data_IF_402199654879
#
_entry.id   IF_402199654879
#
_cell.length_a   1.000
_cell.length_b   1.000
_cell.length_c   1.000
_cell.angle_alpha   90.00
_cell.angle_beta   90.00
_cell.angle_gamma   90.00
#
_symmetry.space_group_name_H-M   'P 1'
#
loop_
_entity.id
_entity.type
_entity.pdbx_description
1 polymer ?
#
# COMPACT_ATOMS: atom_id res chain seq x y z
N UNK A 1 25.88 45.20 -31.70
CA UNK A 1 24.39 44.44 -31.52
C UNK A 1 25.04 43.05 -32.60
N UNK A 2 24.47 42.23 -31.78
CA UNK A 2 24.04 40.77 -32.91
C UNK A 2 25.04 39.83 -32.36
N UNK A 3 24.44 39.22 -30.96
CA UNK A 3 23.38 37.85 -30.74
C UNK A 3 24.38 36.76 -30.81
N UNK A 4 24.86 36.28 -29.52
CA UNK A 4 25.56 35.20 -29.72
C UNK A 4 24.42 33.94 -29.89
N UNK A 5 24.61 33.27 -30.83
CA UNK A 5 23.51 31.64 -31.03
C UNK A 5 23.70 30.96 -29.98
N UNK A 6 23.00 30.96 -28.83
CA UNK A 6 22.49 29.69 -27.79
C UNK A 6 22.00 28.69 -28.47
N UNK A 7 23.11 27.78 -28.52
CA UNK A 7 22.53 26.12 -29.11
C UNK A 7 21.55 25.18 -27.81
N UNK A 8 20.51 25.54 -28.09
CA UNK A 8 19.13 24.59 -27.01
C UNK A 8 19.39 23.44 -27.74
N UNK A 9 20.57 22.54 -26.92
CA UNK A 9 20.14 20.96 -27.11
C UNK A 9 19.73 20.34 -25.90
N UNK A 10 18.32 20.36 -26.30
CA UNK A 10 16.86 19.93 -25.34
C UNK A 10 17.39 18.13 -25.47
N UNK A 11 17.93 17.69 -23.99
CA UNK A 11 18.46 16.51 -24.24
C UNK A 11 16.85 15.52 -24.01
N UNK A 12 16.17 14.92 -24.58
CA UNK A 12 14.58 14.42 -24.02
C UNK A 12 15.45 12.69 -23.45
N UNK A 13 14.79 12.90 -22.56
CA UNK A 13 14.83 12.08 -21.76
C UNK A 13 13.62 11.14 -21.74
N UNK A 14 13.29 10.55 -22.79
CA UNK A 14 11.91 9.56 -22.84
C UNK A 14 12.28 8.38 -21.83
N UNK A 15 11.99 8.67 -20.65
CA UNK A 15 11.80 7.67 -19.00
C UNK A 15 10.11 6.94 -19.43
N UNK A 16 10.78 5.60 -20.56
CA UNK A 16 9.81 5.07 -20.70
C UNK A 16 8.91 4.34 -19.53
N UNK A 17 7.37 5.17 -19.15
CA UNK A 17 6.55 4.14 -17.99
C UNK A 17 6.79 2.59 -18.07
N UNK A 18 6.95 1.78 -17.68
CA UNK A 18 6.78 0.99 -17.23
C UNK A 18 5.69 0.69 -16.60
N UNK A 19 4.44 0.22 -17.68
CA UNK A 19 3.02 -0.35 -16.69
C UNK A 19 2.99 -1.46 -17.24
N UNK A 20 3.39 -2.08 -15.92
CA UNK A 20 3.31 -3.46 -15.64
C UNK A 20 1.59 -4.07 -15.95
N UNK A 21 1.03 -3.99 -17.48
CA UNK A 21 -0.42 -4.76 -17.63
C UNK A 21 -0.26 -6.33 -17.03
N UNK A 22 -0.44 -6.75 -15.77
CA UNK A 22 -0.30 -7.46 -15.69
C UNK A 22 -1.80 -7.99 -15.56
N UNK A 23 -2.79 -8.70 -16.47
CA UNK A 23 -3.85 -9.34 -17.00
C UNK A 23 -3.53 -10.41 -16.68
N UNK A 24 -4.25 -10.85 -15.45
CA UNK A 24 -5.05 -12.21 -14.78
C UNK A 24 -6.00 -12.03 -14.60
N UNK A 25 -7.43 -12.62 -15.79
CA UNK A 25 -8.70 -12.64 -15.90
C UNK A 25 -9.10 -14.08 -14.76
N UNK A 26 -9.35 -14.00 -13.54
CA UNK A 26 -10.03 -15.01 -12.84
C UNK A 26 -10.59 -14.30 -11.61
N UNK A 27 -11.75 -13.94 -11.98
CA UNK A 27 -12.59 -13.00 -10.64
C UNK A 27 -12.64 -13.61 -9.30
N UNK A 28 -12.10 -12.17 -8.47
CA UNK A 28 -12.72 -11.17 -7.53
C UNK A 28 -11.89 -9.96 -8.31
N UNK A 29 -13.10 -8.86 -7.82
CA UNK A 29 -12.25 -7.64 -7.73
C UNK A 29 -11.54 -7.04 -6.91
N UNK A 30 -10.57 -8.00 -6.56
CA UNK A 30 -9.11 -7.54 -5.76
C UNK A 30 -8.51 -6.45 -5.66
N UNK A 31 -9.38 -5.36 -6.44
CA UNK A 31 -8.75 -3.89 -6.26
C UNK A 31 -8.74 -3.29 -4.83
N UNK A 32 -7.19 -2.53 -4.60
CA UNK A 32 -7.72 -1.86 -3.16
C UNK A 32 -8.93 -0.63 -3.58
N UNK A 33 -9.43 -0.70 -2.81
CA UNK A 33 -10.24 0.64 -2.45
C UNK A 33 -9.61 1.44 -1.84
N UNK A 34 -8.58 1.18 -1.28
CA UNK A 34 -8.01 2.51 -0.47
C UNK A 34 -6.52 2.95 -1.01
N UNK A 35 -6.28 2.27 -1.78
CA UNK A 35 -5.58 2.18 -2.40
C UNK A 35 -3.97 1.52 -1.64
N UNK A 36 -4.26 0.45 -0.69
CA UNK A 36 -3.44 -0.07 -0.02
C UNK A 36 -3.00 -1.06 -0.75
N UNK A 37 -2.42 -2.73 -0.16
CA UNK A 37 -1.75 -3.68 -0.59
C UNK A 37 -2.94 -4.50 -0.07
N UNK A 38 -3.35 -5.07 -1.32
CA UNK A 38 -4.59 -6.36 -0.84
C UNK A 38 -4.29 -7.70 -0.27
N UNK A 39 -4.22 -8.44 0.24
CA UNK A 39 -4.31 -10.27 0.45
C UNK A 39 -5.42 -10.67 0.48
N UNK A 40 -5.49 -11.50 -0.26
CA UNK A 40 -6.56 -12.57 0.49
C UNK A 40 -6.36 -13.52 0.78
N UNK A 41 -6.97 -13.72 2.01
CA UNK A 41 -6.78 -15.51 2.16
C UNK A 41 -8.28 -16.01 3.16
N UNK A 42 -8.15 -17.00 2.37
CA UNK A 42 -9.56 -18.00 2.54
C UNK A 42 -10.47 -16.76 2.61
N UNK A 43 -10.75 -16.74 1.42
CA UNK A 43 -12.00 -15.54 0.82
C UNK A 43 -12.54 -14.86 1.24
N UNK A 44 -11.12 -14.22 1.71
CA UNK A 44 -11.28 -12.54 3.07
C UNK A 44 -10.47 -11.60 2.47
N UNK A 45 -10.22 -10.87 2.17
CA UNK A 45 -9.51 -9.73 1.62
C UNK A 45 -8.93 -8.93 2.13
N UNK A 46 -7.75 -8.70 2.92
CA UNK A 46 -7.01 -7.64 4.00
C UNK A 46 -6.63 -6.83 3.31
N UNK A 47 -7.21 -5.65 3.12
CA UNK A 47 -6.54 -4.15 2.43
C UNK A 47 -5.98 -3.75 3.49
N UNK A 48 -4.14 -3.98 3.28
CA UNK A 48 -3.20 -2.86 4.32
C UNK A 48 -2.95 -1.59 3.68
N UNK A 49 -3.21 -0.62 4.20
CA UNK A 49 -2.96 1.02 3.68
C UNK A 49 -1.82 1.15 4.84
N UNK A 50 -0.47 1.49 4.61
CA UNK A 50 0.29 1.73 5.37
C UNK A 50 0.84 3.18 4.97
N UNK A 51 0.67 4.62 5.34
CA UNK A 51 1.54 5.55 5.60
C UNK A 51 2.06 6.14 6.51
N UNK A 52 3.35 6.82 6.51
CA UNK A 52 4.18 6.86 7.59
C UNK A 52 3.52 7.38 8.94
N UNK A 53 2.56 8.27 9.04
CA UNK A 53 1.99 8.12 10.42
C UNK A 53 0.61 7.27 10.57
N UNK A 54 0.36 6.56 9.95
CA UNK A 54 -0.87 5.37 9.85
C UNK A 54 -0.70 4.50 9.47
N UNK A 55 -0.92 3.28 10.00
CA UNK A 55 -1.65 1.83 9.52
C UNK A 55 -2.85 1.53 9.52
N UNK A 56 -3.49 1.25 8.19
CA UNK A 56 -5.21 0.48 8.61
C UNK A 56 -5.05 -0.51 7.96
N UNK A 57 -5.80 -1.48 7.92
CA UNK A 57 -6.30 -2.78 8.10
C UNK A 57 -7.53 -2.87 7.65
N UNK A 58 -8.00 -2.99 6.63
CA UNK A 58 -9.55 -3.33 5.97
C UNK A 58 -9.81 -4.55 6.06
N UNK A 59 -10.77 -5.29 6.73
CA UNK A 59 -10.96 -6.77 5.78
C UNK A 59 -12.17 -6.95 4.99
N UNK A 60 -12.53 -7.06 4.48
CA UNK A 60 -13.94 -7.77 3.72
C UNK A 60 -14.37 -9.05 3.48
N UNK A 61 -15.23 -9.86 3.81
CA UNK A 61 -15.21 -11.19 3.49
C UNK A 61 -16.31 -11.42 2.34
N UNK A 62 -15.98 -12.06 1.20
CA UNK A 62 -16.73 -12.06 -0.09
C UNK A 62 -16.92 -10.16 -0.52
N UNK A 63 -16.14 -9.50 -0.67
CA UNK A 63 -16.09 -8.46 -1.00
C UNK A 63 -17.08 -7.22 0.07
N UNK A 64 -17.84 -7.96 1.37
CA UNK A 64 -18.63 -6.93 1.77
C UNK A 64 -17.67 -6.91 3.10
N UNK A 65 -17.69 -5.62 3.80
CA UNK A 65 -17.09 -5.17 5.12
C UNK A 65 -17.40 -5.98 6.68
N UNK A 66 -16.18 -6.23 7.34
CA UNK A 66 -16.54 -7.29 8.26
C UNK A 66 -16.63 -6.27 9.34
N UNK A 67 -17.41 -6.80 10.48
CA UNK A 67 -17.44 -6.54 11.89
C UNK A 67 -16.18 -6.24 12.76
N UNK A 68 -14.87 -5.75 12.57
CA UNK A 68 -13.57 -5.49 13.62
C UNK A 68 -13.76 -5.33 14.63
N UNK A 69 -14.94 -4.38 15.40
CA UNK A 69 -15.14 -3.77 16.71
C UNK A 69 -14.49 -4.54 17.92
N UNK A 70 -14.48 -5.80 17.62
CA UNK A 70 -13.92 -6.83 18.90
C UNK A 70 -12.75 -7.71 18.37
N UNK A 71 -12.19 -7.24 16.63
CA UNK A 71 -10.95 -7.75 16.35
C UNK A 71 -9.57 -7.11 16.68
N UNK A 72 -8.53 -7.69 16.59
CA UNK A 72 -7.32 -6.84 17.28
C UNK A 72 -6.40 -7.47 15.90
N UNK A 73 -5.38 -6.88 15.33
CA UNK A 73 -4.26 -7.66 14.45
C UNK A 73 -3.69 -7.44 15.01
N UNK A 74 -2.25 -7.76 14.78
CA UNK A 74 -0.88 -7.64 15.09
C UNK A 74 -0.07 -7.87 13.69
N UNK A 75 0.51 -6.93 13.33
CA UNK A 75 1.57 -6.76 11.87
C UNK A 75 2.73 -6.86 11.95
N UNK A 76 4.02 -7.32 11.85
CA UNK A 76 5.39 -6.90 11.18
C UNK A 76 5.26 -6.34 10.41
N UNK A 77 6.08 -4.97 10.31
CA UNK A 77 6.38 -3.89 9.50
C UNK A 77 7.98 -4.38 9.28
N UNK A 78 8.57 -5.02 8.39
CA UNK A 78 9.72 -5.35 8.16
C UNK A 78 10.56 -4.36 7.56
N UNK A 79 11.88 -3.40 7.60
CA UNK A 79 12.41 -2.42 7.20
C UNK A 79 13.50 -2.70 7.21
N UNK A 80 14.10 -3.31 6.05
CA UNK A 80 15.76 -4.49 5.72
C UNK A 80 16.02 -5.28 7.14
N UNK A 81 16.65 -4.98 7.73
CA UNK A 81 17.14 -5.70 9.55
C UNK A 81 16.23 -4.97 10.39
N UNK A 82 15.17 -4.08 10.42
CA UNK A 82 14.47 -3.38 11.23
C UNK A 82 13.30 -3.93 11.61
N UNK A 83 12.61 -4.67 12.30
CA UNK A 83 11.44 -5.15 12.81
C UNK A 83 10.58 -4.46 13.13
N UNK A 84 9.60 -3.62 13.69
CA UNK A 84 8.69 -3.38 14.20
C UNK A 84 7.42 -3.73 14.04
N UNK A 85 7.02 -4.52 15.09
CA UNK A 85 6.05 -5.08 15.93
C UNK A 85 4.49 -3.79 15.73
N UNK A 86 3.46 -3.77 15.49
CA UNK A 86 2.72 -3.25 15.46
C UNK A 86 1.37 -3.66 15.84
N UNK A 87 0.70 -3.47 16.82
CA UNK A 87 -0.85 -4.01 17.26
C UNK A 87 -1.72 -2.46 16.58
N UNK A 88 -2.73 -3.04 15.33
CA UNK A 88 -3.51 -2.36 15.15
C UNK A 88 -5.20 -2.63 15.87
N UNK A 89 -6.07 -1.25 16.50
CA UNK A 89 -6.84 -1.83 17.16
C UNK A 89 -8.37 -1.18 16.38
N UNK A 90 -9.74 -1.63 16.36
CA UNK A 90 -10.62 -1.14 15.78
C UNK A 90 -10.71 0.58 15.82
N UNK A 91 -11.58 0.59 14.84
CA UNK A 91 -11.47 2.05 14.67
C UNK A 91 -12.56 2.35 13.27
N UNK A 92 -13.69 2.24 14.29
CA UNK A 92 -14.94 2.56 13.24
C UNK A 92 -14.63 0.89 12.33
N UNK A 93 -15.05 0.91 10.76
CA UNK A 93 -15.08 0.04 9.60
C UNK A 93 -13.77 -0.84 9.80
N UNK A 94 -12.36 -0.24 10.06
CA UNK A 94 -11.45 -0.91 10.13
C UNK A 94 -10.21 -1.38 11.45
N UNK A 95 -9.15 -2.12 11.24
CA UNK A 95 -8.22 -1.94 11.78
C UNK A 95 -7.16 -0.91 11.96
N UNK A 96 -6.49 0.28 12.85
CA UNK A 96 -6.08 1.03 13.00
C UNK A 96 -5.04 1.59 14.11
N UNK A 97 -3.63 1.59 13.35
CA UNK A 97 -2.83 2.11 14.14
C UNK A 97 -2.17 3.77 14.09
N UNK A 98 -2.39 4.70 14.87
CA UNK A 98 -1.44 5.53 14.37
C UNK A 98 -0.08 5.99 15.18
N UNK A 99 1.17 6.61 14.59
CA UNK A 99 2.48 6.40 15.30
C UNK A 99 3.35 6.52 14.28
N UNK A 100 4.24 6.20 14.22
CA UNK A 100 5.72 6.87 13.14
C UNK A 100 5.94 5.75 12.88
N UNK A 101 6.12 5.38 11.26
CA UNK A 101 5.92 4.17 10.58
C UNK A 101 7.01 4.31 9.65
N UNK A 102 8.18 3.45 9.38
CA UNK A 102 8.86 3.79 8.40
C UNK A 102 8.60 2.81 7.22
N UNK A 103 8.01 3.43 6.24
CA UNK A 103 7.13 2.81 5.24
C UNK A 103 7.91 3.36 4.14
N UNK A 104 9.07 2.77 3.69
CA UNK A 104 9.99 2.87 2.66
C UNK A 104 9.34 1.52 1.53
N UNK A 105 9.75 1.77 0.23
CA UNK A 105 10.38 0.96 -0.69
C UNK A 105 10.89 -0.30 -0.20
N UNK A 106 10.26 -1.31 -0.20
CA UNK A 106 10.90 -2.73 0.09
C UNK A 106 10.36 -3.31 1.51
N UNK A 107 9.46 -2.36 2.32
CA UNK A 107 8.65 -2.47 3.22
C UNK A 107 8.02 -4.14 3.09
N UNK A 108 8.27 -5.02 3.93
CA UNK A 108 7.42 -6.45 3.64
C UNK A 108 6.66 -6.15 5.52
N UNK A 109 5.35 -6.62 5.14
CA UNK A 109 4.43 -7.03 6.06
C UNK A 109 4.00 -8.25 6.37
N UNK A 110 4.13 -8.14 7.68
CA UNK A 110 4.02 -9.90 7.50
C UNK A 110 2.87 -10.36 8.94
N UNK A 111 1.47 -10.75 8.94
CA UNK A 111 0.74 -10.92 9.83
C UNK A 111 0.29 -12.13 10.14
#
# INVERSE_FOLDING_TARGET
MKLISTALALTLMLSGAVFAADKHDHGHEDKPLHGGLVTEIKDVDYELVAKPDVLQLYVRDHGKPVDVSKATAKITLLAGTDKQEVELKPSGDKLQAKGSFKVTAGLRIVG
#
